data_IF_500428606497
#
_entry.id   IF_500428606497
#
_cell.length_a   1.000
_cell.length_b   1.000
_cell.length_c   1.000
_cell.angle_alpha   90.00
_cell.angle_beta   90.00
_cell.angle_gamma   90.00
#
_symmetry.space_group_name_H-M   'P 1'
#
loop_
_entity.id
_entity.type
_entity.pdbx_description
1 polymer ?
2 non-polymer ?
3 non-polymer ?
4 water ?
#
# COMPACT_ATOMS: atom_id res chain seq x y z
N UNK A 3 25.37 -9.19 8.83
CA UNK A 3 24.47 -8.46 7.88
C UNK A 3 24.16 -9.33 6.67
N UNK A 4 22.86 -9.54 6.40
CA UNK A 4 22.44 -10.37 5.26
C UNK A 4 22.66 -9.73 3.89
N UNK A 5 22.74 -10.60 2.89
CA UNK A 5 22.91 -10.18 1.51
C UNK A 5 21.52 -10.29 0.88
N UNK A 6 21.10 -9.26 0.17
CA UNK A 6 19.78 -9.29 -0.46
C UNK A 6 19.85 -8.98 -1.95
N UNK A 7 18.85 -9.44 -2.69
CA UNK A 7 18.77 -9.21 -4.13
C UNK A 7 18.35 -7.78 -4.44
N UNK A 8 17.51 -7.20 -3.58
CA UNK A 8 17.04 -5.83 -3.78
C UNK A 8 18.19 -4.84 -3.84
N UNK A 9 18.09 -3.84 -4.69
CA UNK A 9 19.16 -2.85 -4.79
C UNK A 9 18.91 -1.70 -3.82
N UNK A 10 17.77 -1.78 -3.13
CA UNK A 10 17.42 -0.79 -2.13
C UNK A 10 16.80 -1.48 -0.94
N UNK A 11 17.27 -1.17 0.27
CA UNK A 11 16.70 -1.79 1.44
C UNK A 11 16.86 -0.94 2.70
N UNK A 12 15.94 -1.12 3.63
CA UNK A 12 15.96 -0.39 4.90
C UNK A 12 15.05 -1.03 5.94
N UNK A 13 15.48 -0.98 7.21
CA UNK A 13 14.67 -1.50 8.30
C UNK A 13 15.00 -0.75 9.58
N UNK A 14 13.99 -0.55 10.41
CA UNK A 14 14.16 0.13 11.69
C UNK A 14 13.25 -0.49 12.75
N UNK A 15 13.53 -0.15 14.00
CA UNK A 15 12.72 -0.58 15.12
C UNK A 15 11.59 0.44 15.06
N UNK A 16 10.37 -0.02 14.77
CA UNK A 16 9.23 0.87 14.65
C UNK A 16 8.95 1.72 15.88
N UNK A 17 9.20 1.16 17.05
CA UNK A 17 8.93 1.89 18.28
C UNK A 17 9.96 2.96 18.64
N UNK A 18 11.23 2.73 18.31
CA UNK A 18 12.28 3.67 18.67
C UNK A 18 12.83 4.51 17.52
N UNK A 19 12.64 4.04 16.29
CA UNK A 19 13.13 4.76 15.14
C UNK A 19 14.57 4.38 14.80
N UNK A 20 15.19 3.56 15.64
CA UNK A 20 16.57 3.14 15.41
C UNK A 20 16.74 2.26 14.17
N UNK A 21 17.70 2.63 13.32
CA UNK A 21 17.98 1.89 12.10
C UNK A 21 18.61 0.54 12.41
N UNK A 22 18.17 -0.48 11.70
CA UNK A 22 18.67 -1.84 11.90
C UNK A 22 19.35 -2.37 10.64
N UNK A 23 19.02 -1.80 9.49
CA UNK A 23 19.59 -2.27 8.24
C UNK A 23 19.51 -1.22 7.13
N UNK A 24 20.56 -1.12 6.31
CA UNK A 24 20.57 -0.17 5.22
C UNK A 24 21.28 -0.73 3.98
N UNK A 25 20.79 -0.32 2.83
CA UNK A 25 21.37 -0.67 1.53
C UNK A 25 20.80 0.36 0.57
N UNK A 26 21.60 1.38 0.24
CA UNK A 26 21.15 2.46 -0.64
C UNK A 26 19.80 2.94 -0.10
N UNK A 27 19.70 3.02 1.22
CA UNK A 27 18.48 3.42 1.90
C UNK A 27 17.87 4.77 1.48
N UNK A 28 18.69 5.67 0.93
CA UNK A 28 18.20 6.97 0.51
C UNK A 28 18.28 7.22 -1.00
N UNK A 29 18.38 6.14 -1.76
CA UNK A 29 18.46 6.25 -3.21
C UNK A 29 17.04 6.13 -3.78
N UNK A 30 16.64 7.15 -4.53
CA UNK A 30 15.32 7.22 -5.15
C UNK A 30 15.13 6.15 -6.22
N UNK A 31 13.99 5.46 -6.14
CA UNK A 31 13.64 4.41 -7.09
C UNK A 31 12.13 4.43 -7.27
N UNK A 32 11.65 3.71 -8.28
CA UNK A 32 10.22 3.63 -8.54
C UNK A 32 9.56 2.77 -7.46
N UNK A 33 8.34 3.13 -7.08
CA UNK A 33 7.63 2.42 -6.01
C UNK A 33 6.61 1.37 -6.45
N UNK A 34 6.06 1.54 -7.65
CA UNK A 34 5.07 0.59 -8.12
C UNK A 34 3.86 0.67 -7.20
N UNK A 35 3.26 -0.47 -6.92
CA UNK A 35 2.08 -0.54 -6.08
C UNK A 35 2.28 -0.28 -4.58
N UNK A 36 3.52 -0.03 -4.13
CA UNK A 36 3.70 0.26 -2.71
C UNK A 36 3.12 1.66 -2.44
N UNK A 37 2.87 2.40 -3.52
CA UNK A 37 2.28 3.73 -3.44
C UNK A 37 0.91 3.66 -2.76
N UNK A 38 0.23 2.53 -2.95
CA UNK A 38 -1.09 2.31 -2.35
C UNK A 38 -1.06 2.62 -0.85
N UNK A 39 0.09 2.41 -0.20
CA UNK A 39 0.21 2.68 1.21
C UNK A 39 -0.12 4.15 1.52
N UNK A 40 0.46 5.07 0.74
CA UNK A 40 0.20 6.47 0.95
C UNK A 40 -1.26 6.80 0.68
N UNK A 41 -1.84 6.16 -0.34
CA UNK A 41 -3.24 6.39 -0.67
C UNK A 41 -4.11 6.03 0.53
N UNK A 42 -3.87 4.85 1.12
CA UNK A 42 -4.62 4.42 2.30
C UNK A 42 -4.42 5.42 3.44
N UNK A 43 -3.16 5.81 3.65
CA UNK A 43 -2.82 6.76 4.72
C UNK A 43 -3.58 8.07 4.58
N UNK A 44 -3.61 8.62 3.38
CA UNK A 44 -4.32 9.88 3.14
C UNK A 44 -5.81 9.73 3.39
N UNK A 45 -6.40 8.65 2.88
CA UNK A 45 -7.82 8.40 3.06
C UNK A 45 -8.17 8.33 4.54
N UNK A 46 -7.40 7.55 5.29
CA UNK A 46 -7.64 7.36 6.71
C UNK A 46 -7.45 8.62 7.55
N UNK A 47 -6.76 9.60 7.00
CA UNK A 47 -6.52 10.86 7.71
C UNK A 47 -7.52 11.96 7.33
N UNK A 48 -8.43 11.67 6.40
CA UNK A 48 -9.42 12.66 5.97
C UNK A 48 -10.34 13.03 7.13
N UNK A 49 -10.62 14.32 7.25
CA UNK A 49 -11.49 14.82 8.32
C UNK A 49 -12.92 14.33 8.11
N UNK A 50 -13.32 14.24 6.85
CA UNK A 50 -14.66 13.79 6.48
C UNK A 50 -14.72 12.28 6.24
N UNK A 51 -13.81 11.54 6.85
CA UNK A 51 -13.79 10.09 6.67
C UNK A 51 -14.98 9.35 7.27
N UNK A 52 -15.56 8.44 6.47
CA UNK A 52 -16.68 7.62 6.89
C UNK A 52 -16.44 6.25 6.25
N UNK A 53 -15.93 5.32 7.05
CA UNK A 53 -15.64 3.99 6.57
C UNK A 53 -16.86 3.31 5.96
N UNK A 54 -18.04 3.72 6.41
CA UNK A 54 -19.28 3.12 5.91
C UNK A 54 -19.86 3.84 4.71
N UNK A 55 -19.24 4.95 4.32
CA UNK A 55 -19.73 5.69 3.16
C UNK A 55 -19.62 4.78 1.93
N UNK A 56 -20.66 4.80 1.10
CA UNK A 56 -20.68 3.96 -0.10
C UNK A 56 -20.25 4.76 -1.33
N UNK A 57 -19.57 4.08 -2.24
CA UNK A 57 -19.08 4.68 -3.46
C UNK A 57 -19.61 3.80 -4.59
N UNK A 58 -20.06 4.42 -5.69
CA UNK A 58 -20.56 3.63 -6.82
C UNK A 58 -19.39 3.37 -7.75
N UNK A 59 -19.19 2.11 -8.11
CA UNK A 59 -18.09 1.76 -9.00
C UNK A 59 -18.36 2.32 -10.38
N UNK A 60 -17.52 3.27 -10.80
CA UNK A 60 -17.66 3.90 -12.10
C UNK A 60 -17.02 3.07 -13.22
N UNK A 61 -17.59 3.21 -14.42
CA UNK A 61 -17.08 2.50 -15.60
C UNK A 61 -15.61 2.84 -15.78
N UNK A 62 -15.24 4.06 -15.42
CA UNK A 62 -13.87 4.56 -15.56
C UNK A 62 -12.85 3.76 -14.75
N UNK A 63 -13.23 3.27 -13.58
CA UNK A 63 -12.31 2.51 -12.75
C UNK A 63 -11.98 1.21 -13.45
N UNK A 64 -12.98 0.63 -14.10
CA UNK A 64 -12.81 -0.63 -14.82
C UNK A 64 -12.00 -0.46 -16.10
N UNK A 65 -12.34 0.55 -16.88
CA UNK A 65 -11.63 0.80 -18.14
C UNK A 65 -10.16 1.10 -17.86
N UNK A 66 -9.92 1.77 -16.73
CA UNK A 66 -8.59 2.15 -16.30
C UNK A 66 -7.70 0.93 -16.07
N UNK A 67 -8.17 -0.03 -15.27
CA UNK A 67 -7.37 -1.22 -15.00
C UNK A 67 -7.02 -1.95 -16.30
N UNK A 68 -7.99 -2.06 -17.21
CA UNK A 68 -7.76 -2.74 -18.47
C UNK A 68 -6.75 -1.99 -19.35
N UNK A 69 -6.95 -0.68 -19.48
CA UNK A 69 -6.06 0.14 -20.30
C UNK A 69 -4.63 0.20 -19.79
N UNK A 70 -4.43 -0.04 -18.49
CA UNK A 70 -3.10 0.01 -17.90
C UNK A 70 -2.59 -1.34 -17.43
N UNK A 71 -3.33 -2.40 -17.73
CA UNK A 71 -2.93 -3.74 -17.31
C UNK A 71 -2.56 -3.67 -15.83
N UNK A 72 -3.39 -2.99 -15.05
CA UNK A 72 -3.13 -2.82 -13.63
C UNK A 72 -3.75 -3.90 -12.75
N UNK A 73 -3.14 -4.11 -11.59
CA UNK A 73 -3.64 -5.07 -10.61
C UNK A 73 -5.01 -4.55 -10.20
N UNK A 74 -5.93 -5.45 -9.88
CA UNK A 74 -7.26 -5.02 -9.52
C UNK A 74 -7.98 -5.85 -8.47
N UNK A 75 -9.04 -5.26 -7.91
CA UNK A 75 -9.85 -5.91 -6.90
C UNK A 75 -11.12 -6.45 -7.57
N UNK A 76 -11.20 -6.32 -8.90
CA UNK A 76 -12.33 -6.78 -9.69
C UNK A 76 -13.66 -6.14 -9.29
N UNK A 77 -13.62 -4.85 -8.98
CA UNK A 77 -14.83 -4.13 -8.60
C UNK A 77 -15.76 -4.11 -9.82
N UNK A 78 -17.04 -4.35 -9.57
CA UNK A 78 -18.05 -4.41 -10.63
C UNK A 78 -18.76 -3.08 -10.85
N UNK A 79 -18.76 -2.61 -12.09
CA UNK A 79 -19.39 -1.34 -12.42
C UNK A 79 -20.86 -1.32 -12.04
N UNK A 80 -21.25 -0.27 -11.31
CA UNK A 80 -22.63 -0.14 -10.88
C UNK A 80 -22.80 -0.50 -9.41
N UNK A 81 -21.92 -1.34 -8.90
CA UNK A 81 -21.98 -1.76 -7.50
C UNK A 81 -21.71 -0.61 -6.54
N UNK A 82 -22.21 -0.76 -5.32
CA UNK A 82 -21.99 0.22 -4.26
C UNK A 82 -21.05 -0.46 -3.29
N UNK A 83 -19.87 0.12 -3.11
CA UNK A 83 -18.83 -0.42 -2.25
C UNK A 83 -18.45 0.62 -1.18
N UNK A 84 -18.31 0.17 0.06
CA UNK A 84 -17.96 1.09 1.14
C UNK A 84 -16.48 1.45 1.13
N UNK A 85 -16.12 2.53 1.81
CA UNK A 85 -14.73 2.95 1.88
C UNK A 85 -13.91 1.84 2.54
N UNK A 86 -14.47 1.22 3.57
CA UNK A 86 -13.78 0.13 4.25
C UNK A 86 -13.48 -1.00 3.26
N UNK A 87 -14.48 -1.41 2.50
CA UNK A 87 -14.28 -2.47 1.52
C UNK A 87 -13.23 -2.06 0.50
N UNK A 88 -13.23 -0.78 0.11
CA UNK A 88 -12.26 -0.29 -0.86
C UNK A 88 -10.84 -0.33 -0.28
N UNK A 89 -10.72 -0.10 1.03
CA UNK A 89 -9.39 -0.14 1.64
C UNK A 89 -8.84 -1.58 1.62
N UNK A 90 -9.72 -2.56 1.78
CA UNK A 90 -9.30 -3.96 1.72
C UNK A 90 -8.94 -4.30 0.27
N UNK A 91 -9.75 -3.78 -0.67
CA UNK A 91 -9.50 -4.04 -2.08
C UNK A 91 -8.20 -3.41 -2.55
N UNK A 92 -7.84 -2.29 -1.94
CA UNK A 92 -6.63 -1.59 -2.28
C UNK A 92 -5.38 -2.32 -1.74
N UNK A 93 -5.42 -2.68 -0.46
CA UNK A 93 -4.29 -3.30 0.21
C UNK A 93 -4.07 -4.82 0.08
N UNK A 94 -5.12 -5.59 -0.19
CA UNK A 94 -4.92 -7.03 -0.29
C UNK A 94 -4.55 -7.48 -1.71
N UNK A 95 -5.47 -7.34 -2.68
CA UNK A 95 -5.12 -7.75 -4.04
C UNK A 95 -4.42 -6.62 -4.80
N UNK A 96 -4.02 -5.57 -4.09
CA UNK A 96 -3.34 -4.43 -4.73
C UNK A 96 -4.22 -3.76 -5.80
N UNK A 97 -5.50 -3.57 -5.48
CA UNK A 97 -6.45 -2.99 -6.41
C UNK A 97 -6.26 -1.55 -6.83
N UNK A 98 -5.87 -1.34 -8.09
CA UNK A 98 -5.69 0.01 -8.61
C UNK A 98 -7.05 0.63 -8.94
N UNK A 99 -8.06 -0.21 -9.13
CA UNK A 99 -9.42 0.28 -9.37
C UNK A 99 -9.92 0.81 -8.02
N UNK A 100 -9.57 0.13 -6.93
CA UNK A 100 -9.96 0.56 -5.60
C UNK A 100 -9.22 1.88 -5.30
N UNK A 101 -7.97 1.96 -5.73
CA UNK A 101 -7.16 3.18 -5.53
C UNK A 101 -7.83 4.34 -6.26
N UNK A 102 -8.24 4.09 -7.50
CA UNK A 102 -8.90 5.10 -8.31
C UNK A 102 -10.18 5.56 -7.62
N UNK A 103 -10.97 4.61 -7.13
CA UNK A 103 -12.22 4.93 -6.45
C UNK A 103 -11.98 5.82 -5.22
N UNK A 104 -10.96 5.49 -4.45
CA UNK A 104 -10.65 6.25 -3.24
C UNK A 104 -10.18 7.65 -3.57
N UNK A 105 -9.38 7.79 -4.62
CA UNK A 105 -8.89 9.11 -5.04
C UNK A 105 -10.06 9.97 -5.52
N UNK A 106 -10.97 9.34 -6.25
CA UNK A 106 -12.16 10.02 -6.78
C UNK A 106 -13.02 10.49 -5.62
N UNK A 107 -13.17 9.65 -4.62
CA UNK A 107 -13.99 9.96 -3.48
C UNK A 107 -13.44 11.06 -2.56
N UNK A 108 -12.14 11.00 -2.27
CA UNK A 108 -11.58 11.97 -1.34
C UNK A 108 -10.80 13.15 -1.91
N UNK A 109 -10.64 13.20 -3.22
CA UNK A 109 -9.98 14.33 -3.83
C UNK A 109 -11.01 15.44 -3.87
N UNK A 110 -10.55 16.69 -3.95
CA UNK A 110 -11.44 17.86 -4.01
C UNK A 110 -11.55 18.32 -5.47
N UNK A 111 -12.77 18.49 -5.96
CA UNK A 111 -12.94 18.92 -7.34
C UNK A 111 -14.29 18.56 -7.91
N UNK A 112 -14.66 19.20 -9.02
CA UNK A 112 -15.96 18.98 -9.64
C UNK A 112 -15.97 17.87 -10.69
N UNK A 113 -14.79 17.40 -11.09
CA UNK A 113 -14.68 16.30 -12.06
C UNK A 113 -13.79 15.24 -11.44
N UNK A 114 -13.85 14.05 -12.02
CA UNK A 114 -13.03 12.94 -11.56
C UNK A 114 -11.57 13.33 -11.78
N UNK A 115 -11.28 13.95 -12.91
CA UNK A 115 -9.92 14.38 -13.24
C UNK A 115 -9.39 15.37 -12.21
N UNK A 116 -10.21 16.35 -11.85
CA UNK A 116 -9.83 17.34 -10.86
C UNK A 116 -9.61 16.70 -9.48
N UNK A 117 -10.49 15.79 -9.09
CA UNK A 117 -10.36 15.14 -7.80
C UNK A 117 -9.14 14.23 -7.73
N UNK A 118 -8.78 13.59 -8.83
CA UNK A 118 -7.61 12.72 -8.87
C UNK A 118 -6.36 13.58 -8.66
N UNK A 119 -6.30 14.71 -9.35
CA UNK A 119 -5.18 15.63 -9.22
C UNK A 119 -5.07 16.13 -7.78
N UNK A 120 -6.20 16.55 -7.23
CA UNK A 120 -6.23 17.04 -5.86
C UNK A 120 -5.75 15.95 -4.90
N UNK A 121 -6.25 14.72 -5.08
CA UNK A 121 -5.84 13.62 -4.21
C UNK A 121 -4.34 13.38 -4.26
N UNK A 122 -3.76 13.41 -5.45
CA UNK A 122 -2.32 13.21 -5.59
C UNK A 122 -1.60 14.37 -4.87
N UNK A 123 -2.21 15.54 -4.89
CA UNK A 123 -1.62 16.68 -4.20
C UNK A 123 -1.56 16.40 -2.71
N UNK A 124 -2.62 15.80 -2.17
CA UNK A 124 -2.70 15.45 -0.76
C UNK A 124 -1.62 14.44 -0.37
N UNK A 125 -1.33 13.52 -1.29
CA UNK A 125 -0.30 12.50 -1.08
C UNK A 125 1.05 13.17 -0.91
N UNK A 126 1.32 14.15 -1.77
CA UNK A 126 2.59 14.88 -1.70
C UNK A 126 2.65 15.74 -0.46
N UNK A 127 1.54 16.35 -0.08
CA UNK A 127 1.50 17.17 1.12
C UNK A 127 1.80 16.26 2.33
N UNK A 128 1.23 15.06 2.30
CA UNK A 128 1.44 14.09 3.37
C UNK A 128 2.92 13.75 3.54
N UNK A 129 3.63 13.56 2.42
CA UNK A 129 5.05 13.24 2.46
C UNK A 129 5.81 14.43 3.03
N UNK A 130 5.42 15.62 2.61
CA UNK A 130 6.02 16.86 3.10
C UNK A 130 5.86 16.97 4.62
N UNK A 131 4.65 16.72 5.11
CA UNK A 131 4.39 16.82 6.53
C UNK A 131 5.14 15.80 7.35
N UNK A 132 5.62 14.74 6.70
CA UNK A 132 6.38 13.69 7.38
C UNK A 132 7.86 14.07 7.38
N UNK A 133 8.17 15.21 6.76
CA UNK A 133 9.55 15.67 6.68
C UNK A 133 10.38 14.92 5.66
N UNK A 134 9.73 14.31 4.68
CA UNK A 134 10.43 13.56 3.63
C UNK A 134 10.97 14.48 2.54
N UNK A 135 12.07 14.06 1.92
CA UNK A 135 12.68 14.86 0.87
C UNK A 135 12.97 14.09 -0.40
N UNK A 136 12.87 12.76 -0.34
CA UNK A 136 13.16 11.94 -1.51
C UNK A 136 11.98 11.17 -2.05
N UNK A 137 10.79 11.71 -1.80
CA UNK A 137 9.55 11.10 -2.24
C UNK A 137 8.66 12.05 -3.03
N UNK A 138 8.14 11.58 -4.16
CA UNK A 138 7.21 12.37 -4.94
C UNK A 138 6.21 11.45 -5.59
N UNK A 139 4.94 11.84 -5.56
CA UNK A 139 3.88 11.04 -6.16
C UNK A 139 3.30 11.74 -7.35
N UNK A 140 3.01 10.94 -8.38
CA UNK A 140 2.42 11.44 -9.60
C UNK A 140 1.24 10.55 -9.96
N UNK A 141 0.84 9.71 -9.01
CA UNK A 141 -0.27 8.78 -9.21
C UNK A 141 -0.83 8.34 -7.87
N UNK A 142 -1.95 7.62 -7.90
CA UNK A 142 -2.56 7.12 -6.68
C UNK A 142 -2.31 5.62 -6.53
N UNK A 143 -1.65 5.03 -7.53
CA UNK A 143 -1.39 3.59 -7.51
C UNK A 143 0.00 3.19 -8.01
N UNK A 144 0.87 4.16 -8.26
CA UNK A 144 2.21 3.84 -8.72
C UNK A 144 2.33 3.58 -10.23
N UNK A 148 8.35 8.81 -14.06
CA UNK A 148 9.57 9.38 -13.50
C UNK A 148 9.31 10.24 -12.26
N UNK A 149 8.12 10.81 -12.15
CA UNK A 149 7.80 11.65 -11.00
C UNK A 149 7.17 10.91 -9.84
N UNK A 150 7.12 9.57 -9.92
CA UNK A 150 6.57 8.77 -8.83
C UNK A 150 7.71 7.95 -8.27
N UNK A 151 8.31 8.44 -7.19
CA UNK A 151 9.44 7.75 -6.62
C UNK A 151 9.53 7.94 -5.11
N UNK A 152 10.37 7.12 -4.50
CA UNK A 152 10.62 7.16 -3.06
C UNK A 152 11.93 6.42 -2.79
N UNK A 153 12.21 6.17 -1.51
CA UNK A 153 13.41 5.45 -1.11
C UNK A 153 13.01 4.43 -0.05
N UNK A 154 13.88 3.45 0.22
CA UNK A 154 13.54 2.46 1.25
C UNK A 154 13.27 3.14 2.59
N UNK A 155 14.06 4.18 2.90
CA UNK A 155 13.86 4.88 4.17
C UNK A 155 12.56 5.67 4.18
N UNK A 156 12.31 6.46 3.15
CA UNK A 156 11.09 7.27 3.08
C UNK A 156 9.83 6.41 3.15
N UNK A 157 9.77 5.36 2.33
CA UNK A 157 8.60 4.48 2.33
C UNK A 157 8.40 3.82 3.69
N UNK A 158 9.49 3.49 4.37
CA UNK A 158 9.39 2.89 5.70
C UNK A 158 8.77 3.90 6.68
N UNK A 159 9.16 5.16 6.54
CA UNK A 159 8.62 6.21 7.41
C UNK A 159 7.13 6.38 7.13
N UNK A 160 6.76 6.29 5.85
CA UNK A 160 5.37 6.44 5.46
C UNK A 160 4.55 5.30 6.07
N UNK A 161 5.05 4.08 5.94
CA UNK A 161 4.38 2.91 6.49
C UNK A 161 4.28 3.00 8.01
N UNK A 162 5.34 3.44 8.65
CA UNK A 162 5.34 3.57 10.11
C UNK A 162 4.24 4.54 10.51
N UNK A 163 4.11 5.64 9.75
CA UNK A 163 3.08 6.62 10.03
C UNK A 163 1.68 6.03 9.87
N UNK A 164 1.49 5.30 8.78
CA UNK A 164 0.20 4.66 8.50
C UNK A 164 -0.16 3.65 9.60
N UNK A 165 0.83 2.91 10.08
CA UNK A 165 0.58 1.90 11.10
C UNK A 165 0.08 2.48 12.42
N UNK A 166 0.09 3.80 12.56
CA UNK A 166 -0.38 4.43 13.78
C UNK A 166 -1.92 4.36 13.82
N UNK A 167 -2.51 4.08 12.66
CA UNK A 167 -3.96 3.98 12.52
C UNK A 167 -4.36 2.51 12.69
N UNK A 168 -5.27 2.25 13.65
CA UNK A 168 -5.73 0.89 13.92
C UNK A 168 -6.43 0.24 12.73
N UNK A 169 -7.18 1.02 11.96
CA UNK A 169 -7.87 0.49 10.79
C UNK A 169 -6.81 0.01 9.79
N UNK A 170 -5.80 0.84 9.54
CA UNK A 170 -4.72 0.45 8.63
C UNK A 170 -4.06 -0.85 9.10
N UNK A 171 -3.78 -0.94 10.40
CA UNK A 171 -3.15 -2.13 10.96
C UNK A 171 -4.03 -3.36 10.76
N UNK A 172 -5.33 -3.19 10.99
CA UNK A 172 -6.27 -4.30 10.83
C UNK A 172 -6.28 -4.81 9.41
N UNK A 173 -6.33 -3.88 8.46
CA UNK A 173 -6.37 -4.23 7.05
C UNK A 173 -5.12 -4.95 6.56
N UNK A 174 -3.94 -4.37 6.77
CA UNK A 174 -2.71 -4.98 6.27
C UNK A 174 -2.30 -6.33 6.87
N UNK A 175 -2.87 -6.69 8.02
CA UNK A 175 -2.53 -7.98 8.60
C UNK A 175 -3.56 -9.06 8.19
N UNK A 176 -4.57 -8.64 7.43
CA UNK A 176 -5.62 -9.56 6.97
C UNK A 176 -5.18 -10.37 5.75
N UNK A 177 -5.24 -11.69 5.87
CA UNK A 177 -4.84 -12.60 4.81
C UNK A 177 -5.89 -12.78 3.73
N UNK A 178 -7.15 -12.77 4.13
CA UNK A 178 -8.25 -12.95 3.18
C UNK A 178 -9.46 -12.11 3.59
N UNK A 179 -10.14 -11.57 2.59
CA UNK A 179 -11.32 -10.75 2.83
C UNK A 179 -12.31 -10.97 1.69
N UNK A 180 -13.59 -11.13 2.04
CA UNK A 180 -14.65 -11.35 1.05
C UNK A 180 -15.66 -10.22 1.18
N UNK A 181 -15.68 -9.31 0.22
CA UNK A 181 -16.61 -8.19 0.24
C UNK A 181 -18.01 -8.56 -0.23
N UNK A 182 -19.01 -8.10 0.51
CA UNK A 182 -20.41 -8.31 0.17
C UNK A 182 -20.88 -6.92 -0.25
N UNK A 183 -20.97 -6.70 -1.55
CA UNK A 183 -21.36 -5.40 -2.09
C UNK A 183 -22.84 -5.27 -2.45
N UNK A 184 -23.27 -4.05 -2.72
CA UNK A 184 -24.66 -3.83 -3.09
C UNK A 184 -24.81 -3.61 -4.59
N UNK A 185 -25.60 -4.49 -5.16
CA UNK A 185 -25.89 -4.54 -6.57
C UNK A 185 -26.78 -3.39 -7.05
N UNK A 186 -26.85 -3.21 -8.37
CA UNK A 186 -27.67 -2.17 -8.98
C UNK A 186 -29.14 -2.37 -8.60
N UNK A 187 -29.55 -3.62 -8.49
CA UNK A 187 -30.91 -3.94 -8.12
C UNK A 187 -31.11 -3.90 -6.61
N UNK A 188 -30.03 -3.60 -5.90
CA UNK A 188 -30.11 -3.52 -4.45
C UNK A 188 -29.81 -4.83 -3.74
N UNK A 189 -29.51 -5.88 -4.49
CA UNK A 189 -29.21 -7.17 -3.90
C UNK A 189 -27.79 -7.17 -3.34
N UNK A 190 -27.48 -8.15 -2.50
CA UNK A 190 -26.14 -8.26 -1.92
C UNK A 190 -25.34 -9.27 -2.72
N UNK A 191 -24.21 -8.83 -3.24
CA UNK A 191 -23.35 -9.69 -4.02
C UNK A 191 -22.14 -10.13 -3.23
N UNK A 192 -21.88 -11.43 -3.21
CA UNK A 192 -20.70 -11.94 -2.52
C UNK A 192 -19.61 -11.99 -3.60
N UNK A 193 -18.64 -11.08 -3.48
CA UNK A 193 -17.54 -11.04 -4.43
C UNK A 193 -16.59 -12.22 -4.20
N UNK A 194 -15.75 -12.50 -5.20
CA UNK A 194 -14.76 -13.55 -5.05
C UNK A 194 -13.83 -13.04 -3.94
N UNK A 195 -13.36 -13.95 -3.08
CA UNK A 195 -12.49 -13.58 -1.98
C UNK A 195 -11.15 -12.98 -2.42
N UNK A 196 -10.74 -11.94 -1.70
CA UNK A 196 -9.46 -11.27 -1.95
C UNK A 196 -8.42 -11.87 -1.00
N UNK A 197 -7.24 -12.17 -1.53
CA UNK A 197 -6.14 -12.72 -0.76
C UNK A 197 -5.05 -11.66 -0.71
N UNK A 198 -4.41 -11.52 0.44
CA UNK A 198 -3.33 -10.55 0.57
C UNK A 198 -2.12 -11.07 -0.21
N UNK A 199 -1.60 -10.23 -1.09
CA UNK A 199 -0.46 -10.57 -1.93
C UNK A 199 0.85 -10.69 -1.13
N UNK A 200 0.83 -10.23 0.12
CA UNK A 200 2.02 -10.29 0.97
C UNK A 200 2.18 -11.67 1.59
N UNK A 201 3.02 -12.50 0.98
CA UNK A 201 3.25 -13.85 1.48
C UNK A 201 3.81 -13.95 2.89
N UNK A 202 4.43 -12.88 3.39
CA UNK A 202 5.00 -12.90 4.74
C UNK A 202 3.94 -13.15 5.81
N UNK A 203 2.71 -12.72 5.55
CA UNK A 203 1.64 -12.91 6.51
C UNK A 203 1.49 -14.39 6.88
N UNK A 204 1.81 -15.27 5.94
CA UNK A 204 1.69 -16.70 6.19
C UNK A 204 3.03 -17.42 6.37
N UNK A 205 4.11 -16.85 5.84
CA UNK A 205 5.43 -17.47 5.94
C UNK A 205 6.32 -16.99 7.08
N UNK A 206 6.13 -15.75 7.51
CA UNK A 206 6.95 -15.20 8.59
C UNK A 206 6.18 -15.03 9.90
N UNK A 207 6.60 -15.78 10.91
CA UNK A 207 5.96 -15.73 12.22
C UNK A 207 6.08 -14.33 12.81
N UNK A 208 4.94 -13.78 13.20
CA UNK A 208 4.92 -12.44 13.78
C UNK A 208 4.69 -11.34 12.75
N UNK A 209 4.59 -11.71 11.47
CA UNK A 209 4.39 -10.72 10.42
C UNK A 209 3.06 -10.00 10.61
N UNK A 210 3.05 -8.68 10.40
CA UNK A 210 1.83 -7.89 10.57
C UNK A 210 1.54 -6.91 9.43
N UNK A 211 2.43 -6.86 8.43
CA UNK A 211 2.23 -5.95 7.32
C UNK A 211 3.38 -6.07 6.33
N UNK A 212 3.47 -5.18 5.33
CA UNK A 212 2.54 -4.08 5.15
C UNK A 212 1.93 -4.04 3.75
N UNK A 213 2.78 -4.02 2.72
CA UNK A 213 2.28 -3.96 1.34
C UNK A 213 3.33 -4.31 0.30
N UNK A 214 2.91 -5.13 -0.67
CA UNK A 214 3.76 -5.55 -1.78
C UNK A 214 3.68 -4.47 -2.85
N UNK A 215 4.53 -4.59 -3.86
CA UNK A 215 4.53 -3.64 -4.95
C UNK A 215 5.38 -4.18 -6.09
N UNK A 216 5.02 -3.83 -7.32
CA UNK A 216 5.79 -4.27 -8.46
C UNK A 216 5.53 -3.34 -9.63
N UNK A 217 6.35 -3.45 -10.67
CA UNK A 217 6.19 -2.62 -11.84
C UNK A 217 7.34 -2.82 -12.79
N UNK A 218 7.20 -2.37 -14.06
CA UNK A 218 8.25 -2.52 -15.06
C UNK A 218 9.52 -1.77 -14.66
N UNK A 219 9.36 -0.65 -13.97
CA UNK A 219 10.50 0.14 -13.53
C UNK A 219 10.86 -0.11 -12.06
N UNK A 220 9.85 -0.38 -11.24
CA UNK A 220 10.07 -0.63 -9.81
C UNK A 220 10.56 -2.04 -9.49
N UNK A 221 10.30 -2.97 -10.40
CA UNK A 221 10.65 -4.37 -10.19
C UNK A 221 9.87 -4.89 -8.99
N UNK A 222 10.43 -5.81 -8.22
CA UNK A 222 9.73 -6.38 -7.08
C UNK A 222 10.03 -5.75 -5.73
N UNK A 223 9.01 -5.09 -5.20
CA UNK A 223 9.12 -4.38 -3.93
C UNK A 223 8.24 -4.93 -2.82
N UNK A 224 8.60 -4.61 -1.59
CA UNK A 224 7.86 -5.07 -0.44
C UNK A 224 8.16 -4.25 0.80
N UNK A 225 7.10 -3.74 1.42
CA UNK A 225 7.21 -3.00 2.67
C UNK A 225 6.73 -4.03 3.68
N UNK A 226 7.59 -4.33 4.65
CA UNK A 226 7.29 -5.37 5.63
C UNK A 226 7.32 -4.91 7.08
N UNK A 227 6.64 -5.66 7.94
CA UNK A 227 6.59 -5.37 9.37
C UNK A 227 6.31 -6.67 10.10
N UNK A 228 6.89 -6.82 11.28
CA UNK A 228 6.68 -8.01 12.10
C UNK A 228 7.00 -7.70 13.55
N UNK A 229 6.36 -8.44 14.46
CA UNK A 229 6.57 -8.25 15.88
C UNK A 229 7.03 -9.56 16.51
N UNK A 230 8.13 -9.49 17.24
CA UNK A 230 8.67 -10.68 17.92
C UNK A 230 9.26 -10.24 19.26
N UNK A 231 8.76 -10.83 20.34
CA UNK A 231 9.25 -10.49 21.66
C UNK A 231 9.03 -9.02 22.00
N UNK A 232 7.86 -8.49 21.68
CA UNK A 232 7.56 -7.10 21.99
C UNK A 232 8.42 -6.10 21.24
N UNK A 233 8.95 -6.52 20.09
CA UNK A 233 9.79 -5.67 19.26
C UNK A 233 9.21 -5.68 17.86
N UNK A 234 9.01 -4.51 17.28
CA UNK A 234 8.46 -4.44 15.94
C UNK A 234 9.47 -3.91 14.93
N UNK A 235 9.77 -4.74 13.93
CA UNK A 235 10.70 -4.37 12.87
C UNK A 235 9.88 -3.99 11.65
N UNK A 236 10.15 -2.82 11.10
CA UNK A 236 9.43 -2.35 9.92
C UNK A 236 10.48 -1.94 8.89
N UNK A 237 10.27 -2.31 7.63
CA UNK A 237 11.24 -1.98 6.60
C UNK A 237 10.69 -2.04 5.19
N UNK A 238 11.57 -1.81 4.22
CA UNK A 238 11.22 -1.80 2.81
C UNK A 238 12.35 -2.28 1.93
N UNK A 239 12.03 -3.08 0.91
CA UNK A 239 13.01 -3.50 -0.06
C UNK A 239 12.45 -3.01 -1.38
N UNK A 240 13.32 -2.42 -2.20
CA UNK A 240 12.90 -1.92 -3.51
C UNK A 240 13.76 -2.55 -4.59
N UNK A 241 13.12 -2.89 -5.70
CA UNK A 241 13.80 -3.48 -6.84
C UNK A 241 14.50 -4.81 -6.58
N UNK A 242 13.77 -5.75 -5.99
CA UNK A 242 14.32 -7.08 -5.80
C UNK A 242 14.06 -7.73 -7.17
N UNK A 243 14.56 -8.95 -7.36
CA UNK A 243 14.45 -9.63 -8.65
C UNK A 243 13.23 -10.51 -8.94
N UNK A 244 12.46 -10.83 -7.91
CA UNK A 244 11.28 -11.68 -8.09
C UNK A 244 10.42 -11.62 -6.85
N UNK A 245 9.25 -12.24 -6.93
CA UNK A 245 8.36 -12.27 -5.79
C UNK A 245 9.01 -13.11 -4.68
N UNK A 246 9.44 -14.34 -5.00
CA UNK A 246 10.07 -15.13 -3.93
C UNK A 246 11.32 -14.44 -3.37
N UNK A 247 12.07 -13.75 -4.24
CA UNK A 247 13.29 -13.05 -3.81
C UNK A 247 12.98 -11.90 -2.85
N UNK A 248 11.93 -11.14 -3.13
CA UNK A 248 11.58 -10.02 -2.28
C UNK A 248 11.10 -10.53 -0.91
N UNK A 249 10.43 -11.67 -0.89
CA UNK A 249 9.95 -12.22 0.37
C UNK A 249 11.13 -12.69 1.20
N UNK A 250 12.11 -13.28 0.52
CA UNK A 250 13.31 -13.78 1.17
C UNK A 250 14.19 -12.61 1.66
N UNK A 251 14.27 -11.55 0.87
CA UNK A 251 15.06 -10.37 1.24
C UNK A 251 14.50 -9.84 2.55
N UNK A 252 13.17 -9.66 2.58
CA UNK A 252 12.51 -9.15 3.77
C UNK A 252 12.70 -10.09 4.97
N UNK A 253 12.60 -11.39 4.73
CA UNK A 253 12.77 -12.35 5.81
C UNK A 253 14.17 -12.23 6.45
N UNK A 254 15.19 -12.11 5.62
CA UNK A 254 16.56 -12.01 6.10
C UNK A 254 16.76 -10.72 6.88
N UNK A 255 16.24 -9.62 6.37
CA UNK A 255 16.40 -8.34 7.04
C UNK A 255 15.70 -8.33 8.41
N UNK A 256 14.50 -8.89 8.48
CA UNK A 256 13.78 -8.93 9.75
C UNK A 256 14.51 -9.85 10.73
N UNK A 257 14.94 -11.01 10.27
CA UNK A 257 15.65 -11.96 11.14
C UNK A 257 16.91 -11.27 11.69
N UNK A 258 17.60 -10.54 10.82
CA UNK A 258 18.80 -9.82 11.19
C UNK A 258 18.46 -8.77 12.24
N UNK A 259 17.43 -7.97 11.95
CA UNK A 259 17.01 -6.92 12.86
C UNK A 259 16.62 -7.43 14.23
N UNK A 260 15.98 -8.59 14.29
CA UNK A 260 15.56 -9.16 15.57
C UNK A 260 16.73 -9.74 16.36
N UNK A 261 17.78 -10.17 15.65
CA UNK A 261 18.95 -10.75 16.29
C UNK A 261 20.01 -9.74 16.71
N UNK A 262 19.87 -8.50 16.23
CA UNK A 262 20.83 -7.44 16.53
C UNK A 262 21.02 -7.13 18.01
X LIG B 1 1.43 -5.57 -5.47
X LIG C 1 3.36 -7.18 -6.70
#
# INVERSE_FOLDING_TARGET
VTKPTIAAVGGYAMNNGTGTTLYTKAADTRRSTGSTTHIMTAKVVLAQSNLNLDAKVTIQKAYSDYVVANNASQAHLIVGDKVTVRQLLYGLMLPSGCDAAYALADKYGSGSTRAARVKSFIGKMNTAATNLGLHNTHFDSFDGIGNGANYSTPRDLTKIASSAMKNSTFRTVVKTKAYTAKTVTKTGSIRTMDTWKNTNGLLSSYSGAIGVKTGSGPEAKYCLVFAATRGGKTVIGTVLASTSIPARESDATKIMNYGFAL
NA NA
CL CL
#
